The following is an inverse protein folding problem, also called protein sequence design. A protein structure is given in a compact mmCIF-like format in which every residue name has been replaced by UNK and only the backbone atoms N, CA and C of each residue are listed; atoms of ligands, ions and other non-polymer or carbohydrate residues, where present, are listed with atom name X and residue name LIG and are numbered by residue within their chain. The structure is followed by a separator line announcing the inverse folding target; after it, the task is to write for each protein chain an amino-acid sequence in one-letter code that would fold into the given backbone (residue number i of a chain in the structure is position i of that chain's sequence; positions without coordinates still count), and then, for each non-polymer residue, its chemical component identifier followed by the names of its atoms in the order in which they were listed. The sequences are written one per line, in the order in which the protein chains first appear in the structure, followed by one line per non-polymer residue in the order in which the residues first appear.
data_IF_259481643470
#
_entry.id   IF_259481643470
#
_cell.length_a   1.000
_cell.length_b   1.000
_cell.length_c   1.000
_cell.angle_alpha   90.00
_cell.angle_beta   90.00
_cell.angle_gamma   90.00
#
_symmetry.space_group_name_H-M   'P 1'
#
loop_
_entity.id
_entity.type
_entity.pdbx_description
1 polymer ?
#
# COMPACT_ATOMS: atom_id res chain seq x y z
N UNK A 1 -15.42 -48.83 23.20
CA UNK A 1 -14.71 -49.38 21.34
C UNK A 1 -14.65 -47.93 21.45
N UNK A 2 -13.05 -47.66 21.52
CA UNK A 2 -12.67 -46.22 21.90
C UNK A 2 -12.90 -45.81 20.01
N UNK A 3 -13.23 -44.39 19.99
CA UNK A 3 -12.83 -43.70 18.81
C UNK A 3 -11.95 -43.55 17.82
N UNK A 4 -10.73 -43.85 18.35
CA UNK A 4 -9.63 -44.19 17.74
C UNK A 4 -9.58 -45.48 17.06
N UNK A 5 -10.02 -46.77 17.23
CA UNK A 5 -10.26 -47.81 16.61
C UNK A 5 -10.75 -47.47 15.38
N UNK A 6 -11.75 -46.63 15.11
CA UNK A 6 -12.56 -46.60 13.90
C UNK A 6 -12.06 -45.98 12.25
N UNK A 7 -11.03 -44.87 13.53
CA UNK A 7 -10.54 -43.69 12.40
C UNK A 7 -8.88 -43.79 12.40
N UNK A 8 -8.10 -44.58 12.67
CA UNK A 8 -6.54 -45.07 12.41
C UNK A 8 -6.62 -45.31 11.21
N UNK A 9 -7.64 -46.66 10.59
CA UNK A 9 -7.27 -46.77 9.24
C UNK A 9 -7.33 -45.86 8.08
N UNK A 10 -7.91 -44.56 8.54
CA UNK A 10 -8.12 -43.49 7.68
C UNK A 10 -7.43 -42.35 7.66
N UNK A 11 -6.79 -42.08 8.56
CA UNK A 11 -5.34 -41.10 8.34
C UNK A 11 -3.78 -41.17 7.93
N UNK A 12 -3.39 -40.48 7.61
CA UNK A 12 -2.03 -40.89 6.46
C UNK A 12 -1.17 -40.73 7.60
N UNK A 13 -0.50 -41.26 7.87
CA UNK A 13 1.09 -41.62 8.51
C UNK A 13 1.22 -40.24 8.78
N UNK A 14 1.59 -38.85 8.37
CA UNK A 14 2.23 -37.91 8.84
C UNK A 14 1.41 -36.78 9.36
N UNK A 15 -0.04 -37.44 9.46
CA UNK A 15 -1.00 -36.52 10.33
C UNK A 15 -1.59 -37.08 11.56
N UNK A 16 -1.12 -38.46 11.67
CA UNK A 16 -1.20 -39.52 12.87
C UNK A 16 0.09 -38.47 13.63
N UNK A 17 1.34 -38.68 13.40
CA UNK A 17 2.62 -38.04 13.76
C UNK A 17 2.35 -36.56 14.61
N UNK A 18 0.73 -35.91 14.23
CA UNK A 18 0.64 -34.43 14.41
C UNK A 18 -0.70 -34.43 15.46
N UNK A 19 -0.98 -35.65 15.63
CA UNK A 19 -1.90 -35.92 16.87
C UNK A 19 -1.31 -36.24 18.20
N UNK A 20 -1.31 -35.65 19.10
CA UNK A 20 -1.48 -36.02 20.43
C UNK A 20 -2.17 -37.10 20.89
N UNK A 21 -1.83 -37.81 21.90
CA UNK A 21 -2.75 -39.05 22.56
C UNK A 21 -3.87 -38.33 22.67
N UNK A 22 -4.46 -37.59 24.05
CA UNK A 22 -4.76 -36.65 24.25
C UNK A 22 -6.03 -36.29 23.72
N UNK A 23 -6.16 -36.11 21.76
CA UNK A 23 -6.59 -35.88 21.01
C UNK A 23 -7.45 -36.94 20.31
N UNK A 24 -7.21 -38.33 20.61
CA UNK A 24 -7.86 -39.38 20.29
C UNK A 24 -8.68 -39.82 21.26
N UNK A 25 -8.64 -39.45 22.05
CA UNK A 25 -9.83 -39.70 23.65
C UNK A 25 -10.64 -38.65 23.82
N UNK A 26 -10.45 -37.46 22.87
CA UNK A 26 -11.73 -36.67 22.65
C UNK A 26 -12.19 -36.40 21.38
N UNK A 27 -12.69 -36.65 20.81
CA UNK A 27 -13.41 -36.68 19.34
C UNK A 27 -13.55 -35.33 18.97
N UNK A 28 -13.91 -34.38 19.40
CA UNK A 28 -13.98 -32.52 19.25
C UNK A 28 -12.65 -32.49 18.94
N UNK A 29 -11.33 -32.59 20.12
CA UNK A 29 -10.21 -32.15 19.58
C UNK A 29 -9.75 -33.08 18.69
N UNK A 30 -10.04 -34.10 18.40
CA UNK A 30 -9.40 -35.01 17.42
C UNK A 30 -9.71 -33.98 15.65
N UNK A 31 -11.13 -33.59 15.60
CA UNK A 31 -11.80 -33.17 15.03
C UNK A 31 -11.30 -31.82 14.62
N UNK A 32 -11.08 -31.23 15.76
CA UNK A 32 -10.37 -29.61 15.29
C UNK A 32 -8.96 -29.86 15.23
N UNK A 33 -8.04 -30.79 15.46
CA UNK A 33 -6.47 -30.72 15.25
C UNK A 33 -6.78 -31.40 13.73
N UNK A 34 -7.69 -31.94 13.64
CA UNK A 34 -7.76 -32.18 12.21
C UNK A 34 -8.31 -31.10 11.00
N UNK A 35 -8.95 -30.40 11.44
CA UNK A 35 -9.79 -29.40 10.90
C UNK A 35 -8.85 -27.67 10.62
N UNK A 36 -7.45 -28.28 11.72
CA UNK A 36 -6.59 -27.03 11.65
C UNK A 36 -5.62 -27.63 11.11
N UNK A 37 -5.42 -29.55 10.78
CA UNK A 37 -4.20 -29.78 9.80
C UNK A 37 -4.45 -29.48 7.91
N UNK A 38 -5.87 -29.41 8.11
CA UNK A 38 -6.50 -29.66 6.85
C UNK A 38 -6.86 -27.99 6.78
N UNK A 39 -7.04 -27.63 7.56
CA UNK A 39 -7.43 -26.17 7.37
C UNK A 39 -6.27 -25.31 6.41
N UNK A 40 -6.79 -25.02 4.93
CA UNK A 40 -6.15 -24.33 3.81
C UNK A 40 -5.10 -23.20 4.95
N UNK A 41 -3.93 -23.47 4.65
CA UNK A 41 -3.25 -21.95 5.15
C UNK A 41 -3.04 -20.90 4.14
N UNK A 42 -4.29 -20.33 4.72
CA UNK A 42 -4.74 -19.32 3.50
C UNK A 42 -4.36 -18.81 2.52
N UNK A 43 -4.83 -18.55 1.53
CA UNK A 43 -4.34 -17.88 -0.40
C UNK A 43 -3.63 -17.06 0.13
N UNK A 44 -3.26 -16.29 0.81
CA UNK A 44 -1.71 -15.48 1.42
C UNK A 44 -0.52 -16.39 1.48
N UNK A 45 -0.70 -17.34 2.17
CA UNK A 45 0.67 -18.20 1.55
C UNK A 45 0.89 -18.88 0.74
N UNK A 46 -0.68 -19.50 0.19
CA UNK A 46 -0.02 -20.45 -0.96
C UNK A 46 0.47 -19.28 -2.07
N UNK A 47 -0.23 -17.74 -2.59
CA UNK A 47 0.27 -17.54 -3.39
C UNK A 47 1.64 -16.69 -2.99
N UNK A 48 2.34 -16.55 -1.56
CA UNK A 48 3.60 -16.43 -1.25
C UNK A 48 4.31 -17.16 -1.78
N UNK A 49 4.62 -18.64 -1.63
CA UNK A 49 5.10 -19.93 -1.98
C UNK A 49 4.89 -19.82 -2.97
N UNK A 50 3.60 -19.68 -4.57
CA UNK A 50 3.90 -19.67 -5.54
C UNK A 50 4.88 -19.04 -5.89
N UNK A 51 5.08 -18.04 -5.62
CA UNK A 51 5.95 -16.62 -6.18
C UNK A 51 7.07 -17.51 -5.96
N UNK A 52 7.65 -17.63 -4.81
CA UNK A 52 8.49 -18.15 -4.55
C UNK A 52 9.32 -19.04 -5.62
N UNK A 53 8.01 -19.86 -5.43
CA UNK A 53 8.66 -21.37 -6.56
C UNK A 53 8.81 -20.51 -8.07
N UNK A 54 7.97 -19.74 -8.51
CA UNK A 54 8.08 -19.30 -10.10
C UNK A 54 9.29 -18.25 -10.13
N UNK A 55 10.20 -18.00 -9.00
CA UNK A 55 11.17 -16.83 -8.79
C UNK A 55 12.43 -17.44 -8.86
N UNK A 56 12.64 -18.63 -8.39
CA UNK A 56 13.89 -19.55 -7.87
C UNK A 56 14.35 -19.30 -9.73
N UNK A 57 15.48 -19.14 -9.39
CA UNK A 57 17.04 -19.35 -10.17
C UNK A 57 17.74 -20.73 -9.61
N UNK A 58 18.59 -21.38 -10.63
CA UNK A 58 19.63 -21.92 -10.13
C UNK A 58 20.61 -21.30 -9.45
N UNK A 59 21.22 -20.25 -10.14
CA UNK A 59 22.32 -18.83 -9.73
C UNK A 59 21.93 -18.99 -8.05
N UNK A 60 20.62 -18.93 -7.44
CA UNK A 60 21.04 -18.65 -6.10
C UNK A 60 21.53 -19.50 -5.30
N UNK A 61 21.80 -20.77 -5.77
CA UNK A 61 22.15 -22.28 -4.72
C UNK A 61 23.42 -22.63 -5.58
N UNK A 62 24.62 -22.94 -4.03
CA UNK A 62 25.36 -22.99 -4.04
C UNK A 62 25.55 -24.78 -4.58
N UNK A 63 25.03 -25.73 -5.18
CA UNK A 63 24.51 -27.05 -5.62
C UNK A 63 23.07 -27.39 -6.47
N UNK A 64 23.46 -28.21 -6.80
CA UNK A 64 21.90 -28.60 -7.56
C UNK A 64 20.81 -29.71 -6.66
N UNK A 65 21.89 -30.53 -6.08
CA UNK A 65 21.18 -30.77 -4.70
C UNK A 65 20.40 -30.27 -3.95
N UNK A 66 20.78 -29.29 -3.58
CA UNK A 66 20.37 -27.78 -3.12
C UNK A 66 18.98 -27.26 -3.48
N UNK A 67 19.29 -27.26 -4.80
CA UNK A 67 18.18 -26.63 -5.75
C UNK A 67 17.15 -27.10 -6.23
N UNK A 68 17.07 -28.67 -6.31
CA UNK A 68 16.27 -29.48 -6.22
C UNK A 68 15.50 -30.15 -5.02
N UNK A 69 16.29 -29.81 -3.85
CA UNK A 69 15.64 -30.50 -2.24
C UNK A 69 14.70 -28.62 -2.46
N UNK A 70 15.07 -27.77 -2.49
CA UNK A 70 14.31 -26.53 -2.41
C UNK A 70 13.06 -26.26 -3.13
N UNK A 71 13.26 -27.03 -4.30
CA UNK A 71 12.07 -26.93 -5.19
C UNK A 71 11.11 -27.93 -4.67
N UNK A 72 11.12 -28.77 -3.93
CA UNK A 72 10.50 -30.26 -3.62
C UNK A 72 9.75 -29.85 -2.29
N UNK A 73 10.76 -28.82 -2.00
CA UNK A 73 10.13 -28.49 -0.05
C UNK A 73 9.17 -27.60 -0.36
N UNK A 74 9.47 -26.76 -1.45
CA UNK A 74 8.21 -25.65 -1.88
C UNK A 74 7.11 -26.75 -2.72
N UNK A 75 7.12 -27.01 -3.58
CA UNK A 75 5.94 -27.96 -4.32
C UNK A 75 5.13 -28.64 -2.86
N UNK A 76 6.38 -29.12 -1.78
CA UNK A 76 5.42 -29.78 -0.28
C UNK A 76 4.68 -28.79 0.36
N UNK A 77 5.22 -27.30 0.40
CA UNK A 77 4.36 -26.37 1.14
C UNK A 77 3.66 -25.53 0.39
N UNK A 78 3.43 -25.95 -1.02
CA UNK A 78 2.53 -25.74 -1.28
C UNK A 78 0.97 -26.64 -2.00
N UNK A 79 1.77 -27.51 -1.74
CA UNK A 79 0.36 -28.66 -1.70
C UNK A 79 0.01 -28.60 -0.52
N UNK A 80 0.61 -28.35 0.95
CA UNK A 80 0.01 -28.36 2.17
C UNK A 80 -0.88 -27.35 2.54
N UNK A 81 -1.33 -25.85 1.29
CA UNK A 81 -2.05 -25.31 1.38
C UNK A 81 -3.06 -25.50 1.37
N UNK A 82 -3.34 -26.40 0.56
CA UNK A 82 -4.44 -26.74 0.00
C UNK A 82 -5.47 -26.35 -0.62
N UNK A 83 -5.27 -25.21 -1.15
CA UNK A 83 -5.81 -23.76 -2.05
C UNK A 83 -5.72 -24.30 -3.65
N UNK A 84 -7.17 -24.44 -4.11
CA UNK A 84 -7.48 -24.72 -5.21
C UNK A 84 -7.16 -23.55 -6.15
N UNK A 85 -6.53 -23.82 -7.55
CA UNK A 85 -5.75 -22.68 -8.14
C UNK A 85 -6.95 -22.27 -9.23
N UNK A 86 -8.04 -21.45 -8.87
CA UNK A 86 -9.27 -21.18 -9.51
C UNK A 86 -8.24 -20.08 -10.80
N UNK A 87 -9.44 -19.81 -11.20
CA UNK A 87 -8.67 -18.68 -12.61
C UNK A 87 -8.84 -17.30 -11.77
N UNK A 88 -9.46 -17.08 -10.80
CA UNK A 88 -9.34 -15.78 -10.39
C UNK A 88 -8.07 -15.55 -9.59
N UNK A 89 -7.48 -17.03 -8.98
CA UNK A 89 -5.95 -16.95 -8.10
C UNK A 89 -4.94 -17.24 -9.31
N UNK A 90 -5.33 -17.56 -10.41
CA UNK A 90 -4.39 -17.29 -11.27
C UNK A 90 -4.00 -16.23 -11.93
N UNK A 91 -5.08 -15.24 -11.80
CA UNK A 91 -4.93 -13.91 -12.34
C UNK A 91 -4.17 -13.05 -11.30
N UNK A 92 -4.88 -13.36 -10.50
CA UNK A 92 -4.21 -12.59 -9.19
C UNK A 92 -2.31 -13.01 -8.88
N UNK A 93 -2.41 -14.04 -8.98
CA UNK A 93 -0.35 -14.64 -8.89
C UNK A 93 0.23 -13.98 -9.89
N UNK A 94 -0.64 -13.80 -11.52
CA UNK A 94 -0.03 -13.49 -12.49
C UNK A 94 0.23 -12.30 -12.35
N UNK A 95 -0.68 -11.06 -11.99
CA UNK A 95 -0.92 -10.06 -11.92
C UNK A 95 0.54 -9.66 -10.87
N UNK A 96 0.38 -10.25 -9.76
CA UNK A 96 1.30 -10.21 -8.30
C UNK A 96 2.60 -10.35 -8.78
N UNK A 97 3.19 -11.18 -10.32
CA UNK A 97 4.30 -11.35 -10.49
C UNK A 97 4.55 -10.47 -11.59
N UNK A 98 3.97 -9.81 -12.20
CA UNK A 98 4.07 -8.87 -13.36
C UNK A 98 3.97 -7.46 -12.90
N UNK A 99 3.55 -7.03 -11.89
CA UNK A 99 3.38 -5.63 -11.41
C UNK A 99 4.39 -4.47 -11.12
N UNK A 100 4.73 -3.66 -11.40
CA UNK A 100 5.81 -2.78 -11.24
C UNK A 100 5.56 -3.09 -9.56
N UNK A 101 6.81 -2.07 -9.23
CA UNK A 101 7.20 -2.04 -7.84
C UNK A 101 5.89 -0.78 -6.69
N UNK A 102 5.93 0.07 -7.35
CA UNK A 102 4.46 1.12 -7.18
C UNK A 102 3.11 0.18 -6.75
N UNK A 103 2.97 -1.25 -7.16
CA UNK A 103 1.59 -1.59 -7.58
C UNK A 103 2.12 -2.93 -6.04
N UNK A 104 3.43 -3.41 -5.81
CA UNK A 104 3.36 -4.46 -4.72
C UNK A 104 2.41 -4.32 -3.54
N UNK A 105 1.97 -3.55 -2.54
CA UNK A 105 1.44 -3.43 -1.88
C UNK A 105 -0.16 -3.86 -2.17
N UNK A 106 -0.84 -3.88 -3.31
CA UNK A 106 -2.02 -4.49 -3.89
C UNK A 106 -1.71 -6.17 -4.10
N UNK A 107 -0.48 -6.43 -4.07
CA UNK A 107 -0.63 -8.03 -4.10
C UNK A 107 -0.66 -8.94 -2.63
N UNK A 108 0.14 -7.63 -1.49
CA UNK A 108 -0.11 -7.94 -0.41
C UNK A 108 -1.71 -8.05 0.06
N UNK A 109 -2.08 -7.09 -0.33
CA UNK A 109 -3.84 -6.96 0.15
C UNK A 109 -4.71 -7.86 -0.72
N UNK A 110 -4.17 -8.23 -1.61
CA UNK A 110 -5.08 -9.46 -2.19
C UNK A 110 -5.13 -10.74 -1.68
N UNK A 111 -3.56 -11.11 -0.98
CA UNK A 111 -3.35 -12.26 -0.49
C UNK A 111 -4.64 -12.07 1.21
N UNK A 112 -4.15 -11.50 2.03
CA UNK A 112 -5.00 -11.06 2.73
C UNK A 112 -6.62 -11.14 2.44
N UNK A 113 -7.16 -10.90 1.81
CA UNK A 113 -8.73 -10.49 1.43
C UNK A 113 -9.36 -11.67 1.16
N UNK A 114 -9.80 -12.45 1.93
CA UNK A 114 -10.53 -13.60 1.48
C UNK A 114 -11.81 -13.46 0.05
N UNK A 115 -11.84 -14.22 -0.53
CA UNK A 115 -12.34 -13.80 -1.91
C UNK A 115 -12.22 -12.34 -2.77
N UNK A 116 -10.52 -12.06 -2.84
CA UNK A 116 -10.96 -11.32 -4.01
C UNK A 116 -10.97 -12.12 -5.36
N UNK A 117 -11.40 -11.54 -5.98
CA UNK A 117 -11.91 -11.80 -7.46
C UNK A 117 -10.98 -10.69 -8.52
N UNK A 118 -10.64 -11.50 -9.60
CA UNK A 118 -9.74 -10.80 -11.31
C UNK A 118 -10.35 -9.21 -11.03
N UNK A 119 -11.86 -9.38 -11.03
CA UNK A 119 -12.35 -8.30 -11.57
C UNK A 119 -12.13 -7.28 -10.64
N UNK A 120 -12.70 -7.91 -9.16
CA UNK A 120 -11.79 -6.59 -8.22
C UNK A 120 -10.67 -6.05 -8.37
N UNK A 121 -9.53 -7.15 -8.35
CA UNK A 121 -8.06 -6.40 -8.57
C UNK A 121 -8.14 -5.42 -9.42
N UNK A 122 -8.61 -5.57 -10.94
CA UNK A 122 -8.26 -5.29 -12.00
C UNK A 122 -9.13 -3.75 -11.46
N UNK A 123 -10.26 -3.62 -11.11
CA UNK A 123 -10.88 -2.18 -10.60
C UNK A 123 -9.68 -1.30 -9.73
N UNK A 124 -9.20 -2.00 -8.81
CA UNK A 124 -8.41 -1.53 -7.83
C UNK A 124 -7.36 -0.92 -8.87
N UNK A 125 -6.71 -1.57 -9.43
CA UNK A 125 -5.08 -1.27 -10.38
C UNK A 125 -5.42 -0.14 -11.26
N UNK A 126 -7.12 0.06 -12.23
CA UNK A 126 -7.24 1.13 -12.79
C UNK A 126 -7.15 2.54 -12.13
N UNK A 127 -8.22 2.21 -10.69
CA UNK A 127 -8.40 3.36 -9.69
C UNK A 127 -6.58 3.83 -9.69
N UNK A 128 -5.83 3.24 -9.19
CA UNK A 128 -4.47 3.11 -8.81
C UNK A 128 -3.82 4.00 -9.62
N UNK A 129 -3.97 3.36 -10.98
CA UNK A 129 -3.55 4.36 -12.28
C UNK A 129 -3.74 5.47 -12.35
N UNK A 130 -5.23 5.76 -12.25
CA UNK A 130 -5.95 6.97 -13.28
C UNK A 130 -5.29 8.06 -11.30
N UNK A 131 -5.27 7.57 -10.13
CA UNK A 131 -4.51 8.39 -9.32
C UNK A 131 -3.13 8.50 -9.41
N UNK A 132 -1.83 8.01 -9.54
CA UNK A 132 -0.55 7.77 -10.28
C UNK A 132 -0.37 9.45 -11.46
N UNK A 133 -1.61 9.05 -12.50
CA UNK A 133 -1.78 9.67 -13.85
C UNK A 133 -2.00 11.50 -13.30
N UNK A 134 -3.02 11.39 -12.19
CA UNK A 134 -2.98 12.84 -11.48
C UNK A 134 -2.42 13.13 -10.52
N UNK A 135 -0.94 12.44 -10.03
CA UNK A 135 0.26 13.22 -9.41
C UNK A 135 1.01 13.56 -10.61
N UNK A 136 1.23 12.86 -11.49
CA UNK A 136 2.29 13.26 -12.54
C UNK A 136 1.92 14.34 -12.91
N UNK A 137 0.39 14.80 -13.75
CA UNK A 137 0.01 16.12 -14.21
C UNK A 137 0.17 16.75 -12.92
N UNK A 138 0.28 16.97 -11.84
CA UNK A 138 0.98 17.91 -10.91
C UNK A 138 2.63 18.09 -10.63
N UNK A 139 3.16 17.20 -11.18
CA UNK A 139 4.66 16.86 -11.10
C UNK A 139 5.53 16.76 -11.85
N UNK A 140 5.67 18.43 -12.71
CA UNK A 140 6.88 19.27 -13.03
C UNK A 140 7.56 19.59 -11.92
N UNK A 141 8.35 18.30 -11.27
CA UNK A 141 8.94 18.53 -9.50
C UNK A 141 9.32 17.86 -8.91
N UNK A 142 10.18 16.81 -9.68
CA UNK A 142 11.24 16.26 -8.62
C UNK A 142 10.48 15.68 -6.93
N UNK A 143 11.08 14.06 -7.19
CA UNK A 143 11.48 13.54 -6.11
C UNK A 143 9.98 12.59 -5.39
N UNK A 144 9.66 11.50 -5.17
CA UNK A 144 9.47 10.83 -4.37
C UNK A 144 9.74 10.23 -3.15
N UNK A 145 9.39 10.20 -2.05
CA UNK A 145 9.00 9.61 -1.37
C UNK A 145 7.42 9.53 -0.56
N UNK A 146 6.89 8.52 -0.18
CA UNK A 146 5.51 8.89 0.25
C UNK A 146 5.56 8.51 1.73
N UNK A 147 4.44 9.37 2.21
CA UNK A 147 3.77 8.20 3.22
C UNK A 147 2.66 9.47 3.82
N UNK A 148 1.50 9.25 3.94
CA UNK A 148 0.09 9.25 5.17
C UNK A 148 -0.41 10.71 4.55
N UNK A 149 -1.97 10.95 4.28
CA UNK A 149 -2.72 12.00 5.00
C UNK A 149 -3.25 11.66 6.27
N UNK A 150 -2.32 13.24 6.89
CA UNK A 150 -3.09 13.40 8.10
C UNK A 150 -4.06 14.68 8.22
N UNK A 151 -5.47 14.63 8.39
CA UNK A 151 -5.91 15.79 7.98
C UNK A 151 -5.73 16.96 9.68
N UNK A 152 -5.18 17.72 9.86
CA UNK A 152 -4.98 18.26 10.95
C UNK A 152 -5.25 19.73 10.52
N UNK A 153 -6.09 20.33 11.22
CA UNK A 153 -6.07 21.89 11.58
C UNK A 153 -5.29 22.87 11.06
N UNK A 154 -6.16 24.00 10.74
CA UNK A 154 -5.24 25.30 10.46
C UNK A 154 -4.51 25.88 11.59
N UNK A 155 -3.68 25.29 11.81
CA UNK A 155 -2.86 26.56 13.29
C UNK A 155 -1.62 27.39 12.65
N UNK A 156 -2.12 28.34 13.26
CA UNK A 156 -0.76 29.97 12.59
C UNK A 156 0.12 29.83 12.57
N UNK A 157 1.15 29.67 11.49
CA UNK A 157 3.01 30.07 11.80
C UNK A 157 3.38 31.66 11.75
N UNK A 158 3.73 31.71 12.70
CA UNK A 158 4.67 32.78 12.92
C UNK A 158 6.08 32.46 11.92
N UNK A 159 7.26 32.92 11.52
CA UNK A 159 7.74 32.73 10.65
C UNK A 159 9.45 32.49 11.55
N UNK A 160 10.15 31.74 10.79
CA UNK A 160 11.52 31.23 11.09
C UNK A 160 12.63 30.09 10.44
N UNK A 161 12.80 29.90 9.72
CA UNK A 161 13.86 28.87 8.85
C UNK A 161 14.08 29.28 7.28
N UNK A 162 15.83 30.21 7.29
CA UNK A 162 16.02 30.33 6.27
C UNK A 162 16.02 29.33 5.25
N UNK A 163 15.45 29.19 4.51
CA UNK A 163 16.11 28.55 3.16
C UNK A 163 16.49 28.48 1.99
N UNK A 164 17.88 27.88 1.50
CA UNK A 164 18.78 28.33 0.86
C UNK A 164 17.89 28.09 -0.60
N UNK A 165 18.68 29.40 -0.87
CA UNK A 165 18.42 30.46 -2.33
C UNK A 165 18.93 29.05 -3.55
N UNK A 166 17.70 28.50 -3.86
CA UNK A 166 18.34 27.55 -5.49
C UNK A 166 17.72 29.02 -5.94
N UNK A 167 18.17 28.82 -7.64
CA UNK A 167 18.12 29.81 -8.55
C UNK A 167 16.61 29.27 -9.55
N UNK A 168 15.43 30.14 -8.35
CA UNK A 168 14.01 29.81 -8.87
C UNK A 168 13.68 31.16 -9.28
N UNK A 169 14.14 31.82 -10.58
CA UNK A 169 13.66 32.88 -11.62
C UNK A 169 12.29 32.79 -11.22
N UNK A 170 11.76 33.62 -10.58
CA UNK A 170 9.86 33.90 -10.50
C UNK A 170 9.49 33.87 -12.11
N UNK A 171 8.48 33.35 -12.63
CA UNK A 171 7.89 33.50 -13.63
C UNK A 171 7.35 34.66 -14.46
N UNK A 172 7.21 36.07 -12.98
CA UNK A 172 6.25 37.10 -13.22
C UNK A 172 7.13 38.25 -12.87
N UNK A 173 8.25 38.77 -12.34
CA UNK A 173 9.34 39.43 -12.85
C UNK A 173 11.04 39.23 -13.43
N UNK A 174 11.29 38.01 -13.28
CA UNK A 174 12.30 37.59 -13.45
C UNK A 174 13.66 37.43 -12.36
N UNK A 175 12.75 37.79 -11.07
CA UNK A 175 14.07 37.89 -9.72
C UNK A 175 14.20 36.38 -8.97
N UNK A 176 14.95 36.56 -8.40
CA UNK A 176 15.00 35.05 -7.17
C UNK A 176 13.73 35.37 -6.08
N UNK A 177 12.76 34.49 -6.66
CA UNK A 177 11.92 34.25 -5.51
C UNK A 177 10.35 33.52 -5.79
N UNK A 178 10.12 32.91 -5.05
CA UNK A 178 8.39 32.01 -5.29
C UNK A 178 7.75 32.67 -6.23
N UNK A 179 6.92 32.48 -6.86
CA UNK A 179 5.39 33.13 -7.38
C UNK A 179 4.67 33.56 -6.47
N UNK A 180 4.56 32.92 -5.34
CA UNK A 180 3.44 33.63 -4.80
C UNK A 180 3.31 34.55 -3.91
N UNK A 181 5.05 34.87 -3.82
CA UNK A 181 5.31 36.45 -3.27
C UNK A 181 5.96 37.58 -3.73
N UNK A 182 6.10 37.68 -5.48
CA UNK A 182 6.04 38.07 -6.24
C UNK A 182 5.65 39.31 -6.13
N UNK A 183 4.05 39.36 -5.70
CA UNK A 183 3.38 40.59 -5.72
C UNK A 183 3.57 41.69 -4.69
N UNK A 184 3.89 40.90 -3.71
CA UNK A 184 4.52 41.29 -2.36
C UNK A 184 5.42 42.22 -2.05
N UNK A 185 6.79 41.73 -3.27
CA UNK A 185 8.19 42.18 -3.24
C UNK A 185 8.00 42.94 -4.31
N UNK A 186 6.91 43.03 -5.26
CA UNK A 186 6.77 43.93 -6.56
C UNK A 186 5.11 44.14 -6.59
N UNK A 187 4.90 45.32 -5.91
CA UNK A 187 3.62 45.63 -6.21
C UNK A 187 3.44 46.46 -7.38
N UNK A 188 4.50 47.47 -7.60
CA UNK A 188 4.70 47.70 -9.49
C UNK A 188 4.24 46.99 -10.18
N UNK A 189 4.15 46.42 -10.33
CA UNK A 189 4.10 44.64 -11.64
C UNK A 189 3.08 44.30 -11.68
N UNK A 190 1.95 44.11 -10.28
CA UNK A 190 1.11 43.87 -10.06
C UNK A 190 -0.03 44.27 -10.97
N UNK A 191 -1.04 43.01 -11.26
CA UNK A 191 -2.06 43.50 -12.66
C UNK A 191 -3.49 44.50 -11.70
N UNK A 192 -3.89 45.58 -12.83
CA UNK A 192 -4.45 46.08 -12.00
C UNK A 192 -5.92 46.35 -11.24
N UNK A 193 -6.64 44.53 -11.43
CA UNK A 193 -7.27 44.09 -10.91
C UNK A 193 -6.73 43.88 -9.16
N UNK A 194 -5.49 43.52 -9.18
CA UNK A 194 -4.92 43.21 -7.46
C UNK A 194 -4.58 44.72 -7.02
N UNK A 195 -4.32 45.21 -7.51
CA UNK A 195 -4.34 46.76 -7.56
C UNK A 195 -5.04 47.45 -6.67
N UNK A 196 -6.24 47.20 -7.23
CA UNK A 196 -7.85 47.87 -6.90
C UNK A 196 -8.33 47.20 -5.92
N UNK A 197 -8.09 45.47 -5.82
CA UNK A 197 -8.50 44.73 -4.31
C UNK A 197 -7.72 45.37 -3.09
N UNK A 198 -6.63 45.75 -3.09
CA UNK A 198 -5.98 46.40 -2.53
C UNK A 198 -6.05 47.67 -1.55
N UNK A 199 -6.55 48.46 -2.66
CA UNK A 199 -7.06 49.81 -2.53
C UNK A 199 -8.41 49.76 -1.58
N UNK A 200 -9.60 49.03 -1.68
CA UNK A 200 -10.35 48.80 -1.51
C UNK A 200 -10.08 47.45 -0.05
N UNK A 201 -9.56 47.58 0.40
CA UNK A 201 -9.29 46.15 1.59
C UNK A 201 -8.70 47.78 2.34
N UNK A 202 -7.50 48.56 1.66
CA UNK A 202 -7.15 49.58 2.38
C UNK A 202 -8.28 50.53 3.38
N UNK A 203 -9.05 51.08 2.33
CA UNK A 203 -9.96 51.94 2.51
C UNK A 203 -11.29 51.10 3.54
N UNK A 204 -11.46 49.78 3.21
CA UNK A 204 -12.41 49.32 3.98
C UNK A 204 -11.68 48.90 5.78
N UNK A 205 -10.33 48.52 5.87
CA UNK A 205 -9.92 49.02 6.90
C UNK A 205 -9.60 50.18 7.83
N UNK A 206 -8.97 51.57 7.18
CA UNK A 206 -9.20 52.56 7.65
C UNK A 206 -10.61 52.84 8.00
N UNK A 207 -12.02 52.93 7.31
CA UNK A 207 -13.42 53.13 7.76
C UNK A 207 -13.54 52.23 9.02
N UNK A 208 -13.09 50.87 8.96
CA UNK A 208 -13.12 50.18 10.49
C UNK A 208 -12.45 51.02 11.95
N UNK A 209 -11.66 51.11 11.42
CA UNK A 209 -10.66 51.79 11.93
C UNK A 209 -11.11 53.19 12.58
N UNK A 210 -11.80 54.00 12.04
CA UNK A 210 -12.44 55.30 12.28
C UNK A 210 -13.48 55.09 13.08
N UNK A 211 -14.54 54.00 12.83
CA UNK A 211 -15.26 53.71 13.47
C UNK A 211 -15.12 52.82 15.06
N UNK A 212 -14.08 52.50 15.11
CA UNK A 212 -13.35 52.28 16.36
C UNK A 212 -13.08 53.28 16.84
N UNK A 213 -12.56 53.94 16.74
CA UNK A 213 -12.32 55.61 17.48
C UNK A 213 -13.41 56.14 17.81
N UNK A 214 -14.70 56.14 17.48
CA UNK A 214 -15.96 56.98 17.46
C UNK A 214 -16.53 56.40 18.58
N UNK A 215 -16.71 55.23 19.07
CA UNK A 215 -16.99 54.37 20.07
C UNK A 215 -16.26 54.47 21.36
N UNK A 216 -15.01 55.07 21.26
CA UNK A 216 -14.23 55.17 23.06
C UNK A 216 -14.57 57.05 22.93
#
# INVERSE_FOLDING_TARGET
MEAADLITPTISGPVKQKLQANAFDDGYLMMNSLANIYAPKGDAEFMRLTREYYSLRYEDFDSMTHYLTHIKTLEERIRGTNVVLDDDKQTLLCLGMTLPEGFQYFTKIWAITPGMTADKARNMLLEEERRQKTLDIGTVGTGGVGLVAITRHPSKRTPSGKAIVNDVVCPRCGKGHEADICWKLHPELAPEWLQERWTIEKRSRKRKWDELQQQD
#
